data_IF_297809288492
#
_entry.id   IF_297809288492
#
_cell.length_a   1.000
_cell.length_b   1.000
_cell.length_c   1.000
_cell.angle_alpha   90.00
_cell.angle_beta   90.00
_cell.angle_gamma   90.00
#
_symmetry.space_group_name_H-M   'P 1'
#
loop_
_entity.id
_entity.type
_entity.pdbx_description
1 polymer ?
#
# COMPACT_ATOMS: atom_id res chain seq x y z
N UNK A 1 -35.47 -39.17 -55.66
CA UNK A 1 -34.58 -40.55 -54.82
C UNK A 1 -34.03 -40.54 -54.23
N UNK A 2 -34.44 -40.80 -52.75
CA UNK A 2 -33.67 -41.95 -52.46
C UNK A 2 -32.78 -41.74 -51.47
N UNK A 3 -32.69 -41.97 -49.88
CA UNK A 3 -31.91 -42.61 -49.06
C UNK A 3 -30.46 -42.25 -48.97
N UNK A 4 -29.80 -41.79 -47.80
CA UNK A 4 -30.33 -42.39 -46.57
C UNK A 4 -29.07 -43.31 -46.32
N UNK A 5 -28.83 -43.72 -44.57
CA UNK A 5 -27.61 -44.80 -44.23
C UNK A 5 -26.61 -44.06 -43.49
N UNK A 6 -26.27 -43.99 -42.33
CA UNK A 6 -25.86 -45.04 -41.87
C UNK A 6 -24.27 -44.81 -41.39
N UNK A 7 -23.63 -44.95 -40.21
CA UNK A 7 -23.37 -45.33 -39.15
C UNK A 7 -22.13 -45.70 -38.22
N UNK A 8 -22.27 -45.13 -37.21
CA UNK A 8 -23.47 -45.69 -36.03
C UNK A 8 -22.22 -45.79 -34.97
N UNK A 9 -23.10 -45.65 -33.54
CA UNK A 9 -22.41 -46.58 -32.19
C UNK A 9 -21.88 -45.99 -31.59
N UNK A 10 -22.17 -44.93 -30.29
CA UNK A 10 -22.56 -45.65 -29.17
C UNK A 10 -21.93 -46.43 -27.83
N UNK A 11 -22.28 -46.27 -26.62
CA UNK A 11 -23.23 -45.31 -25.97
C UNK A 11 -22.45 -45.15 -24.21
N UNK A 12 -23.02 -45.40 -23.40
CA UNK A 12 -23.58 -44.21 -21.93
C UNK A 12 -23.18 -44.20 -20.34
N UNK A 13 -23.35 -43.61 -19.79
CA UNK A 13 -24.20 -44.23 -18.54
C UNK A 13 -23.72 -42.94 -17.95
N UNK A 14 -24.95 -42.03 -17.37
CA UNK A 14 -26.39 -42.13 -16.23
C UNK A 14 -25.20 -41.80 -15.04
N UNK A 15 -25.78 -40.68 -14.07
CA UNK A 15 -26.33 -40.76 -13.00
C UNK A 15 -25.07 -41.36 -11.45
N UNK A 16 -25.35 -40.40 -10.30
CA UNK A 16 -26.46 -39.42 -9.96
C UNK A 16 -25.65 -38.87 -8.84
N UNK A 17 -25.56 -37.86 -8.11
CA UNK A 17 -25.82 -36.76 -6.88
C UNK A 17 -25.95 -37.49 -6.03
N UNK A 18 -24.73 -37.26 -5.12
CA UNK A 18 -24.79 -36.83 -3.55
C UNK A 18 -24.07 -37.33 -2.82
N UNK A 19 -23.08 -36.76 -2.44
CA UNK A 19 -22.98 -36.15 -0.47
C UNK A 19 -22.10 -34.94 -0.60
N UNK A 20 -22.28 -33.81 0.30
CA UNK A 20 -21.53 -32.65 0.74
C UNK A 20 -20.84 -33.37 2.08
N UNK A 21 -19.97 -33.18 2.55
CA UNK A 21 -18.97 -32.80 4.15
C UNK A 21 -18.23 -33.94 4.09
N UNK A 22 -16.72 -33.61 4.13
CA UNK A 22 -16.31 -34.33 5.56
C UNK A 22 -15.03 -34.67 5.25
N UNK A 23 -14.02 -33.04 4.75
CA UNK A 23 -12.78 -34.22 4.81
C UNK A 23 -11.75 -32.54 5.70
N UNK A 24 -11.86 -32.42 6.80
CA UNK A 24 -11.02 -31.22 7.49
C UNK A 24 -10.75 -32.27 9.20
N UNK A 25 -9.89 -32.93 9.17
CA UNK A 25 -9.14 -33.34 10.06
C UNK A 25 -7.53 -34.12 9.55
N UNK A 26 -6.73 -34.04 10.17
CA UNK A 26 -5.82 -35.60 10.45
C UNK A 26 -4.90 -35.22 9.36
N UNK A 27 -3.77 -34.13 9.16
CA UNK A 27 -2.36 -34.43 9.55
C UNK A 27 -1.87 -33.43 10.01
N UNK A 28 -1.07 -34.07 11.08
CA UNK A 28 -0.47 -33.13 12.39
C UNK A 28 0.32 -34.75 12.31
N UNK A 29 1.54 -34.38 12.49
CA UNK A 29 3.21 -35.15 13.01
C UNK A 29 4.26 -34.48 12.37
N UNK A 30 5.16 -33.45 12.60
CA UNK A 30 6.05 -33.52 12.28
C UNK A 30 6.73 -32.30 12.81
N UNK A 31 7.69 -32.81 14.14
CA UNK A 31 7.93 -31.96 15.04
C UNK A 31 9.60 -31.56 14.50
N UNK A 32 9.13 -29.90 14.00
CA UNK A 32 9.90 -29.10 14.13
C UNK A 32 10.45 -27.72 15.42
N UNK A 33 11.74 -28.47 15.84
CA UNK A 33 11.94 -28.10 17.34
C UNK A 33 12.91 -26.98 16.92
N UNK A 34 12.51 -25.42 17.07
CA UNK A 34 12.98 -24.10 16.61
C UNK A 34 12.10 -23.23 17.79
N UNK A 35 12.93 -23.00 19.19
CA UNK A 35 12.27 -22.24 20.01
C UNK A 35 12.01 -20.66 19.69
N UNK A 36 10.90 -20.25 19.10
CA UNK A 36 10.17 -18.68 18.91
C UNK A 36 10.13 -18.46 19.93
N UNK A 37 10.88 -17.86 21.11
CA UNK A 37 10.77 -17.07 22.44
C UNK A 37 9.24 -15.93 21.96
N UNK A 38 8.24 -16.72 23.24
CA UNK A 38 6.86 -15.87 23.09
C UNK A 38 7.15 -14.43 23.15
N UNK A 39 6.68 -14.00 22.31
CA UNK A 39 6.62 -12.28 21.73
C UNK A 39 5.20 -12.24 23.15
N UNK A 40 5.31 -11.28 24.11
CA UNK A 40 4.46 -10.54 24.89
C UNK A 40 2.91 -10.32 24.01
N UNK A 41 2.23 -11.33 23.75
CA UNK A 41 1.06 -10.51 23.39
C UNK A 41 0.06 -9.62 23.99
N UNK A 42 0.00 -8.61 23.86
CA UNK A 42 -0.68 -7.44 23.99
C UNK A 42 -1.94 -7.07 24.03
N UNK A 43 -2.79 -7.54 24.53
CA UNK A 43 -4.22 -7.80 24.69
C UNK A 43 -4.50 -6.45 23.48
N UNK A 44 -5.32 -6.37 22.44
CA UNK A 44 -5.66 -4.90 21.99
C UNK A 44 -7.63 -5.61 22.61
N UNK A 45 -7.75 -5.15 22.99
CA UNK A 45 -9.07 -4.57 23.37
C UNK A 45 -9.44 -2.58 22.61
N UNK A 46 -10.46 -2.66 22.01
CA UNK A 46 -11.86 -1.93 21.22
C UNK A 46 -10.90 -1.02 19.94
N UNK A 47 -10.80 -2.07 18.95
CA UNK A 47 -10.28 -1.44 17.69
C UNK A 47 -11.76 -0.73 17.01
N UNK A 48 -13.20 -1.32 17.19
CA UNK A 48 -13.85 -1.16 16.57
C UNK A 48 -14.61 0.33 16.87
N UNK A 49 -14.46 0.26 18.60
CA UNK A 49 -14.82 1.52 19.37
C UNK A 49 -13.81 2.88 18.93
N UNK A 50 -13.14 2.74 18.72
CA UNK A 50 -12.06 3.32 17.75
C UNK A 50 -12.07 3.89 16.93
N UNK A 51 -11.96 3.06 15.54
CA UNK A 51 -12.71 3.42 14.03
C UNK A 51 -14.45 4.09 14.48
N UNK A 52 -14.93 3.58 14.99
CA UNK A 52 -16.63 4.34 15.33
C UNK A 52 -16.27 5.74 15.72
N UNK A 53 -15.71 6.41 16.31
CA UNK A 53 -15.14 7.68 16.72
C UNK A 53 -14.25 8.80 15.80
N UNK A 54 -12.99 7.32 14.83
CA UNK A 54 -12.55 8.18 13.82
C UNK A 54 -13.32 7.98 12.72
N UNK A 55 -14.52 7.34 12.62
CA UNK A 55 -15.50 7.80 11.20
C UNK A 55 -16.31 9.04 11.67
N UNK A 56 -16.64 9.65 13.05
CA UNK A 56 -17.71 10.84 13.80
C UNK A 56 -16.54 11.90 13.49
N UNK A 57 -15.56 11.66 12.74
CA UNK A 57 -14.40 13.06 13.02
C UNK A 57 -15.50 13.65 11.87
N UNK A 58 -14.62 15.41 12.10
CA UNK A 58 -15.35 16.23 11.49
C UNK A 58 -14.46 16.48 9.74
N UNK A 59 -14.96 15.84 9.02
CA UNK A 59 -13.80 15.92 7.73
C UNK A 59 -13.56 17.13 7.14
N UNK A 60 -14.12 18.22 7.56
CA UNK A 60 -13.43 19.68 7.52
C UNK A 60 -12.39 20.30 8.10
N UNK A 61 -12.00 19.30 8.77
CA UNK A 61 -10.68 19.59 9.73
C UNK A 61 -9.45 19.04 8.44
N UNK A 62 -10.03 18.17 7.81
CA UNK A 62 -8.63 17.83 7.38
C UNK A 62 -8.48 18.10 5.20
N UNK A 63 -8.90 19.48 5.48
CA UNK A 63 -8.76 20.21 4.31
C UNK A 63 -7.70 21.79 4.68
N UNK A 64 -7.18 21.57 5.95
CA UNK A 64 -6.41 22.94 6.32
C UNK A 64 -4.91 22.37 6.22
N UNK A 65 -3.86 23.52 5.32
CA UNK A 65 -2.96 23.47 4.96
C UNK A 65 -1.31 22.92 6.96
N UNK A 66 -0.65 22.39 6.48
CA UNK A 66 0.30 22.11 6.97
C UNK A 66 2.12 22.45 6.90
N UNK A 67 2.98 22.09 7.82
CA UNK A 67 4.46 22.72 7.24
C UNK A 67 4.66 21.87 6.24
N UNK A 68 4.17 20.47 5.83
CA UNK A 68 4.62 20.40 4.70
C UNK A 68 4.07 20.09 3.75
N UNK A 69 2.62 20.55 3.82
CA UNK A 69 1.32 20.19 2.83
C UNK A 69 1.46 21.43 1.55
N UNK A 70 2.26 22.14 2.34
CA UNK A 70 2.34 24.02 1.71
C UNK A 70 1.55 24.01 0.59
N UNK A 71 -0.06 24.10 1.27
CA UNK A 71 -1.41 23.97 -0.21
C UNK A 71 -1.57 25.80 -0.82
N UNK A 72 -0.39 26.54 -0.15
CA UNK A 72 -0.35 28.11 -0.67
C UNK A 72 1.03 28.33 -1.87
N UNK A 73 1.48 27.23 -2.22
CA UNK A 73 2.41 27.08 -2.58
C UNK A 73 1.96 27.45 -4.52
N UNK A 74 2.33 28.15 -5.51
CA UNK A 74 1.38 28.27 -6.52
C UNK A 74 1.61 27.45 -7.82
N UNK A 75 2.95 26.50 -7.69
CA UNK A 75 3.19 25.30 -8.21
C UNK A 75 2.21 24.14 -8.16
N UNK A 76 1.99 24.03 -6.91
CA UNK A 76 0.67 23.07 -6.32
C UNK A 76 -0.37 22.69 -6.77
N UNK A 77 -0.80 24.65 -6.67
CA UNK A 77 -2.35 24.65 -6.79
C UNK A 77 -2.19 24.56 -8.09
N UNK A 78 -1.32 24.99 -9.40
CA UNK A 78 -1.73 25.02 -10.32
C UNK A 78 -1.59 23.09 -10.85
N UNK A 79 -0.73 22.36 -10.04
CA UNK A 79 -0.95 21.25 -10.55
C UNK A 79 -2.16 20.24 -10.32
N UNK A 80 -2.83 20.40 -9.48
CA UNK A 80 -3.95 19.96 -8.81
C UNK A 80 -4.62 20.49 -9.66
N UNK A 81 -5.07 21.69 -10.07
CA UNK A 81 -5.84 21.85 -10.97
C UNK A 81 -5.79 21.71 -12.69
N UNK A 82 -4.68 21.19 -12.96
CA UNK A 82 -4.40 20.95 -14.12
C UNK A 82 -4.47 19.03 -14.17
N UNK A 83 -4.53 18.50 -13.05
CA UNK A 83 -4.88 17.25 -12.94
C UNK A 83 -6.48 16.67 -13.14
N UNK A 84 -7.26 17.87 -12.42
CA UNK A 84 -8.64 17.69 -12.41
C UNK A 84 -9.90 18.55 -13.07
N UNK A 85 -9.18 19.51 -14.11
CA UNK A 85 -9.92 20.18 -15.04
C UNK A 85 -10.78 19.53 -15.60
N UNK A 86 -10.47 18.01 -16.36
CA UNK A 86 -10.66 17.64 -16.86
C UNK A 86 -12.01 16.95 -16.37
N UNK A 87 -12.29 16.12 -15.24
CA UNK A 87 -12.77 15.29 -14.77
C UNK A 87 -14.15 15.76 -14.51
N UNK A 88 -15.19 14.62 -14.88
CA UNK A 88 -16.60 15.28 -14.92
C UNK A 88 -17.32 14.84 -13.33
N UNK A 89 -16.16 13.71 -12.21
CA UNK A 89 -17.00 13.11 -11.33
C UNK A 89 -15.88 13.61 -10.09
N UNK A 90 -15.95 13.72 -9.01
CA UNK A 90 -15.39 13.48 -7.77
C UNK A 90 -14.34 12.13 -7.69
N UNK A 91 -15.34 11.36 -7.82
CA UNK A 91 -14.42 9.71 -8.63
C UNK A 91 -13.18 9.94 -8.95
N UNK A 92 -13.75 10.33 -10.27
CA UNK A 92 -12.31 10.67 -11.20
C UNK A 92 -11.39 12.03 -11.10
N UNK A 93 -11.42 12.88 -9.75
CA UNK A 93 -10.54 13.89 -9.54
C UNK A 93 -9.73 13.27 -8.81
N UNK A 94 -10.26 12.59 -7.94
CA UNK A 94 -9.70 11.39 -6.97
C UNK A 94 -8.54 10.44 -7.44
N UNK A 95 -9.05 9.77 -8.34
CA UNK A 95 -8.16 8.97 -8.81
C UNK A 95 -6.80 9.61 -10.17
N UNK A 96 -7.35 10.15 -10.77
CA UNK A 96 -6.36 11.34 -11.59
C UNK A 96 -5.28 11.52 -10.82
N UNK A 97 -5.72 12.42 -9.00
CA UNK A 97 -4.43 12.93 -8.28
C UNK A 97 -3.74 11.25 -7.59
N UNK A 98 -4.49 10.30 -7.77
CA UNK A 98 -3.99 9.07 -7.13
C UNK A 98 -3.04 8.60 -8.03
N UNK A 99 -3.25 8.85 -9.38
CA UNK A 99 -2.68 8.04 -10.67
C UNK A 99 -1.44 9.25 -10.88
N UNK A 100 -1.68 10.37 -10.57
CA UNK A 100 -0.30 11.55 -10.47
C UNK A 100 0.60 10.97 -9.33
N UNK A 101 0.37 10.64 -8.06
CA UNK A 101 1.33 10.32 -7.62
C UNK A 101 1.97 8.69 -7.59
N UNK A 102 1.29 7.31 -7.99
CA UNK A 102 0.91 6.15 -8.22
C UNK A 102 2.44 5.86 -9.09
N UNK A 103 2.53 7.03 -10.54
CA UNK A 103 3.19 7.04 -11.48
C UNK A 103 4.50 7.08 -10.65
N UNK A 104 4.76 7.95 -9.99
CA UNK A 104 6.25 8.80 -9.73
C UNK A 104 6.49 7.32 -9.00
N UNK A 105 7.97 7.43 -9.51
CA UNK A 105 9.04 6.46 -8.83
C UNK A 105 8.94 6.54 -7.50
N UNK A 106 8.96 5.34 -7.17
CA UNK A 106 9.44 4.93 -5.49
C UNK A 106 10.60 5.04 -5.81
N UNK A 107 11.61 5.74 -4.70
CA UNK A 107 12.73 5.77 -4.44
C UNK A 107 13.57 5.97 -3.08
N UNK A 108 14.50 5.52 -2.51
CA UNK A 108 15.00 6.40 -1.20
C UNK A 108 15.85 6.45 -1.00
N UNK A 109 16.14 8.21 -0.60
CA UNK A 109 16.85 9.01 -0.99
C UNK A 109 17.58 9.28 0.46
N UNK A 110 18.56 9.63 0.37
CA UNK A 110 18.89 10.68 1.51
C UNK A 110 18.76 11.43 1.88
N UNK A 111 17.73 11.67 3.09
CA UNK A 111 17.12 13.23 3.76
C UNK A 111 18.02 13.74 4.57
N UNK A 112 17.92 15.01 5.13
CA UNK A 112 18.22 15.87 6.40
C UNK A 112 16.93 16.02 7.03
N UNK A 113 15.82 16.17 6.53
CA UNK A 113 14.46 16.42 6.55
C UNK A 113 13.52 15.90 5.57
N UNK A 114 12.46 15.84 5.93
CA UNK A 114 11.59 15.43 5.51
C UNK A 114 11.05 16.84 4.25
N UNK A 115 10.53 16.35 2.97
CA UNK A 115 10.38 17.49 2.05
C UNK A 115 8.72 17.79 2.12
N UNK A 116 9.11 18.79 1.49
CA UNK A 116 7.22 19.60 1.19
C UNK A 116 6.81 18.83 -0.15
N UNK A 117 5.05 18.67 0.14
CA UNK A 117 4.49 18.69 -1.22
C UNK A 117 5.28 19.23 -2.02
N UNK A 118 5.85 20.58 -2.38
CA UNK A 118 5.97 20.81 -3.59
C UNK A 118 7.46 20.42 -4.11
N UNK A 119 8.27 20.14 -2.82
CA UNK A 119 9.99 19.84 -2.70
C UNK A 119 9.14 17.95 -3.76
N UNK A 120 8.80 18.01 -2.87
CA UNK A 120 8.37 15.67 -3.66
C UNK A 120 8.08 16.04 -5.61
N UNK A 121 7.34 16.89 -5.55
CA UNK A 121 6.48 17.46 -7.11
C UNK A 121 7.80 17.62 -7.84
N UNK A 122 8.93 18.76 -7.67
CA UNK A 122 9.58 18.71 -8.36
C UNK A 122 10.63 17.56 -8.40
N UNK A 123 10.76 16.78 -7.21
CA UNK A 123 12.50 15.98 -7.41
C UNK A 123 11.15 14.40 -8.48
N UNK A 124 9.93 14.90 -8.52
CA UNK A 124 9.54 13.29 -9.47
C UNK A 124 9.87 11.69 -8.87
N UNK A 125 10.14 11.67 -7.96
CA UNK A 125 10.22 10.69 -7.50
C UNK A 125 9.96 10.64 -5.70
N UNK A 126 9.57 10.17 -5.08
CA UNK A 126 9.84 10.10 -3.38
C UNK A 126 9.54 8.56 -2.46
N UNK A 127 9.65 8.46 -1.33
CA UNK A 127 9.33 6.89 -0.53
C UNK A 127 7.82 7.33 -0.09
N UNK A 128 7.85 6.71 0.92
CA UNK A 128 6.04 6.00 0.79
C UNK A 128 5.54 7.62 1.80
N UNK A 129 7.00 8.45 2.50
CA UNK A 129 6.33 9.42 3.15
C UNK A 129 6.31 10.90 2.44
N UNK A 130 7.38 10.79 1.38
CA UNK A 130 6.77 11.76 0.43
C UNK A 130 6.06 11.84 -0.49
N UNK A 131 5.88 10.70 -0.80
CA UNK A 131 4.37 10.30 -1.97
C UNK A 131 2.73 10.73 -1.15
N UNK A 132 3.15 10.05 0.22
CA UNK A 132 1.76 10.53 1.21
C UNK A 132 1.64 11.69 1.13
N UNK A 133 3.05 12.65 0.99
CA UNK A 133 2.62 14.17 1.57
C UNK A 133 2.07 14.98 0.72
N UNK A 134 2.73 14.26 -1.14
CA UNK A 134 2.39 14.56 -2.08
C UNK A 134 0.69 14.70 -2.33
N UNK A 135 0.18 13.27 -2.21
CA UNK A 135 -0.79 12.90 -2.14
C UNK A 135 -1.97 13.92 -1.45
N UNK A 136 -2.01 13.54 -0.16
CA UNK A 136 -2.42 14.41 0.29
C UNK A 136 -2.94 15.84 0.43
N UNK A 137 -1.86 16.79 -0.11
CA UNK A 137 -1.68 17.92 -0.43
C UNK A 137 -2.93 18.23 -2.14
N UNK A 138 -2.07 17.13 -2.52
CA UNK A 138 -3.10 17.24 -4.34
C UNK A 138 -4.81 16.90 -3.83
N UNK A 139 -5.30 16.32 -2.98
CA UNK A 139 -6.34 16.19 -2.80
C UNK A 139 -7.16 16.86 -1.62
N UNK A 140 -6.23 17.52 -0.86
CA UNK A 140 -7.04 18.76 -0.37
C UNK A 140 -6.94 20.13 -1.48
N UNK A 141 -6.09 20.28 -1.84
CA UNK A 141 -5.46 21.51 -2.88
C UNK A 141 -7.49 21.28 -4.04
N UNK A 142 -7.75 19.93 -4.48
CA UNK A 142 -9.04 19.47 -4.89
C UNK A 142 -10.25 19.63 -4.23
N UNK A 143 -9.94 20.19 -2.88
CA UNK A 143 -11.38 20.38 -1.88
C UNK A 143 -11.71 18.50 -1.16
N UNK A 144 -10.63 17.88 -1.49
CA UNK A 144 -11.70 16.49 -0.64
C UNK A 144 -10.71 16.64 0.79
N UNK A 145 -11.30 16.25 1.85
CA UNK A 145 -10.49 16.21 3.01
C UNK A 145 -10.02 14.89 3.03
N UNK A 146 -8.62 14.99 3.20
CA UNK A 146 -7.88 13.68 3.09
C UNK A 146 -6.89 13.63 4.36
N UNK A 147 -6.18 12.72 4.92
CA UNK A 147 -5.75 12.16 6.20
C UNK A 147 -4.65 11.11 6.00
N UNK A 148 -3.80 11.18 7.14
CA UNK A 148 -2.97 9.83 6.51
C UNK A 148 -2.99 9.04 8.40
N UNK A 149 -2.84 7.80 7.94
CA UNK A 149 -2.92 7.03 9.14
C UNK A 149 -1.78 6.24 9.28
N UNK A 150 -0.62 5.98 10.36
CA UNK A 150 0.78 5.55 10.76
C UNK A 150 0.62 4.19 10.81
N UNK A 151 0.86 3.20 10.63
CA UNK A 151 0.94 1.98 10.76
C UNK A 151 2.44 1.04 11.40
N UNK A 152 2.94 0.63 12.24
CA UNK A 152 3.67 0.04 12.22
C UNK A 152 3.99 -1.62 12.05
N UNK A 153 4.24 -2.21 10.84
CA UNK A 153 4.45 -3.27 10.59
C UNK A 153 5.54 -4.06 10.79
N UNK A 154 5.23 -5.32 10.93
CA UNK A 154 6.41 -6.71 11.29
C UNK A 154 7.15 -6.24 9.93
N UNK A 155 8.38 -6.33 10.74
CA UNK A 155 9.53 -6.65 9.29
C UNK A 155 9.70 -7.70 8.43
N UNK A 156 8.90 -8.34 8.47
CA UNK A 156 8.47 -9.59 7.54
C UNK A 156 8.31 -9.02 6.29
N UNK A 157 7.33 -7.96 6.20
CA UNK A 157 6.59 -7.09 5.08
C UNK A 157 7.46 -6.36 4.28
N UNK A 158 8.96 -5.97 4.92
CA UNK A 158 9.84 -5.53 4.32
C UNK A 158 11.29 -6.67 3.72
N UNK A 159 11.06 -7.76 4.04
CA UNK A 159 11.82 -9.10 3.66
C UNK A 159 12.68 -8.71 2.14
N UNK A 160 13.63 -8.97 2.25
CA UNK A 160 14.18 -9.34 0.58
C UNK A 160 14.39 -7.49 0.17
N UNK A 161 14.27 -6.20 0.72
CA UNK A 161 14.92 -5.25 0.77
C UNK A 161 15.79 -5.01 1.57
N UNK A 162 15.48 -5.29 2.81
CA UNK A 162 16.60 -5.65 4.30
C UNK A 162 16.12 -6.56 4.63
N UNK A 163 17.17 -6.88 5.25
CA UNK A 163 17.10 -8.17 6.52
C UNK A 163 15.92 -7.90 7.44
N UNK A 164 15.81 -8.85 8.26
CA UNK A 164 14.65 -8.85 9.17
C UNK A 164 14.97 -8.06 10.25
N UNK A 165 15.14 -6.79 10.12
CA UNK A 165 15.86 -6.05 11.75
C UNK A 165 14.61 -5.16 11.43
N UNK A 166 14.27 -3.96 10.49
CA UNK A 166 13.49 -2.45 11.07
C UNK A 166 11.76 -3.08 10.76
N UNK A 167 10.78 -2.29 11.76
CA UNK A 167 9.68 -2.32 12.40
C UNK A 167 9.59 -1.07 11.12
N UNK A 168 8.65 -1.00 9.69
CA UNK A 168 8.52 -0.28 9.02
C UNK A 168 7.71 0.44 9.23
N UNK A 169 7.26 2.23 9.27
CA UNK A 169 6.00 2.39 9.14
C UNK A 169 5.89 2.79 7.76
N UNK A 170 4.34 2.46 7.83
CA UNK A 170 3.47 2.42 6.64
C UNK A 170 2.49 3.84 6.71
N UNK A 171 2.44 4.70 6.05
CA UNK A 171 1.51 5.43 5.59
C UNK A 171 0.23 5.00 4.53
N UNK A 172 -0.93 5.37 5.36
CA UNK A 172 -2.35 4.70 4.37
C UNK A 172 -2.98 6.22 4.61
N UNK A 173 -3.19 6.65 3.29
CA UNK A 173 -4.38 7.54 3.11
C UNK A 173 -5.26 7.03 2.87
N UNK A 174 -6.41 7.96 3.95
CA UNK A 174 -7.84 8.69 3.79
C UNK A 174 -8.29 9.40 3.34
N UNK A 175 -8.81 9.41 2.54
CA UNK A 175 -10.16 10.49 1.94
C UNK A 175 -11.35 10.10 2.01
N UNK A 176 -12.02 11.30 2.48
CA UNK A 176 -13.71 11.00 2.69
C UNK A 176 -14.41 11.54 1.85
N UNK A 177 -15.24 10.80 1.30
CA UNK A 177 -16.09 10.90 0.13
C UNK A 177 -17.48 9.78 0.18
N UNK A 178 -17.96 10.31 0.04
CA UNK A 178 -19.80 9.76 -0.03
C UNK A 178 -20.41 8.91 1.43
N UNK A 179 -20.24 10.41 2.11
CA UNK A 179 -20.15 10.38 3.64
C UNK A 179 -19.20 8.96 4.09
N UNK A 180 -18.27 8.76 3.77
CA UNK A 180 -17.22 7.91 4.43
C UNK A 180 -15.91 8.16 4.23
N UNK A 181 -15.07 7.74 5.19
CA UNK A 181 -13.16 7.42 4.39
C UNK A 181 -13.06 6.19 3.65
N UNK A 182 -12.66 6.66 2.86
CA UNK A 182 -11.63 5.01 1.70
C UNK A 182 -10.84 5.80 1.67
N UNK A 183 -10.08 3.99 2.46
CA UNK A 183 -8.58 4.51 2.59
C UNK A 183 -7.52 3.48 1.54
N UNK A 184 -6.28 3.62 1.48
CA UNK A 184 -5.19 3.28 0.21
C UNK A 184 -4.05 3.42 0.73
N UNK A 185 -3.31 2.37 0.68
CA UNK A 185 -1.77 2.56 0.55
C UNK A 185 -1.08 2.21 -0.73
N UNK A 186 -1.61 1.86 -1.73
CA UNK A 186 -1.87 1.29 -2.95
C UNK A 186 -0.63 2.56 -3.87
N UNK A 187 -0.30 3.85 -3.11
CA UNK A 187 0.07 4.41 -3.89
C UNK A 187 1.48 4.29 -3.89
N UNK A 188 1.78 4.10 -2.99
CA UNK A 188 3.42 3.84 -2.36
C UNK A 188 4.21 3.49 -3.47
N UNK A 189 3.77 2.37 -4.20
CA UNK A 189 4.98 1.65 -5.36
C UNK A 189 4.32 1.72 -6.50
N UNK A 190 5.34 2.43 -7.54
CA UNK A 190 4.83 2.53 -8.76
C UNK A 190 4.67 0.89 -9.80
N UNK A 191 4.23 1.16 -10.50
CA UNK A 191 3.65 0.13 -11.49
C UNK A 191 5.09 -0.64 -11.67
N UNK A 192 6.06 -0.42 -12.39
CA UNK A 192 7.49 -1.01 -12.81
C UNK A 192 8.01 -1.94 -11.14
N UNK A 193 7.94 -1.09 -9.95
CA UNK A 193 8.32 -1.81 -8.57
C UNK A 193 7.29 -2.99 -7.93
N UNK A 194 5.83 -2.48 -8.19
CA UNK A 194 4.85 -3.70 -8.24
C UNK A 194 4.42 -4.69 -8.64
N UNK A 195 5.10 -4.80 -10.27
CA UNK A 195 5.49 -5.42 -10.79
C UNK A 195 6.94 -6.77 -10.27
N UNK A 196 7.13 -5.85 -10.31
CA UNK A 196 9.02 -6.61 -10.09
C UNK A 196 9.00 -7.43 -8.60
N UNK A 197 7.92 -6.54 -7.44
CA UNK A 197 8.13 -7.38 -6.42
C UNK A 197 7.32 -8.69 -6.46
N UNK A 198 6.19 -8.44 -6.86
CA UNK A 198 5.18 -9.69 -7.22
C UNK A 198 5.66 -10.82 -8.00
N UNK A 199 6.80 -10.29 -8.83
CA UNK A 199 7.32 -11.58 -9.27
C UNK A 199 8.13 -12.33 -8.61
N UNK A 200 8.89 -11.42 -7.90
CA UNK A 200 9.60 -12.24 -6.78
C UNK A 200 9.28 -12.69 -5.69
N UNK A 201 8.25 -12.31 -4.86
CA UNK A 201 7.05 -13.26 -3.77
C UNK A 201 6.89 -14.17 -4.67
N UNK A 202 6.48 -14.50 -6.32
CA UNK A 202 5.91 -15.92 -6.36
C UNK A 202 7.26 -16.50 -6.43
N UNK A 203 8.15 -16.07 -7.17
CA UNK A 203 9.24 -17.55 -7.62
C UNK A 203 10.34 -17.62 -6.04
N UNK A 204 9.69 -16.97 -5.20
CA UNK A 204 10.43 -17.23 -3.76
C UNK A 204 9.50 -18.31 -2.83
N UNK A 205 8.37 -18.09 -3.42
CA UNK A 205 7.10 -18.77 -2.32
C UNK A 205 6.77 -18.22 -1.55
N UNK A 206 7.00 -16.83 -1.42
CA UNK A 206 6.51 -15.98 -0.22
C UNK A 206 5.36 -15.28 -0.23
N UNK A 207 4.31 -15.60 0.94
CA UNK A 207 3.41 -14.57 0.72
C UNK A 207 3.24 -13.00 0.85
N UNK A 208 4.24 -12.54 1.92
CA UNK A 208 4.95 -11.19 2.03
C UNK A 208 6.15 -11.06 2.09
N UNK A 209 6.89 -9.92 1.10
CA UNK A 209 7.84 -9.06 1.23
C UNK A 209 8.11 -7.67 0.13
N UNK A 210 9.08 -7.10 0.02
CA UNK A 210 9.19 -6.04 -0.66
C UNK A 210 7.91 -4.81 -0.26
N UNK A 211 7.76 -5.12 0.44
CA UNK A 211 6.88 -3.51 1.27
C UNK A 211 5.36 -4.56 0.84
N UNK A 212 4.97 -5.82 0.30
CA UNK A 212 3.79 -5.74 0.10
C UNK A 212 3.33 -7.37 -0.25
N UNK A 213 1.81 -7.73 0.26
CA UNK A 213 1.87 -9.19 -0.01
C UNK A 213 1.80 -9.34 -1.38
N UNK A 214 1.93 -10.90 -1.42
CA UNK A 214 1.45 -11.41 -3.14
C UNK A 214 0.19 -11.34 -3.25
N UNK A 215 -0.94 -11.02 -2.55
CA UNK A 215 -2.33 -11.46 -2.78
C UNK A 215 -3.10 -9.79 -2.70
N UNK A 216 -2.09 -8.93 -1.96
CA UNK A 216 -2.38 -7.43 -1.89
C UNK A 216 -2.90 -6.44 -3.18
N UNK A 217 -3.35 -5.46 -2.92
CA UNK A 217 -4.26 -4.75 -3.94
C UNK A 217 -3.06 -4.26 -4.80
N UNK A 218 -3.01 -3.89 -6.28
CA UNK A 218 -2.26 -3.36 -6.88
C UNK A 218 -2.58 -1.82 -7.05
N UNK A 219 -3.71 -1.63 -7.44
CA UNK A 219 -4.43 -0.46 -7.89
C UNK A 219 -5.15 -0.14 -6.85
N UNK A 220 -6.01 0.89 -6.92
CA UNK A 220 -7.60 1.60 -5.82
C UNK A 220 -8.15 2.22 -7.11
N UNK A 221 -9.52 1.66 -6.53
CA UNK A 221 -10.66 2.18 -7.53
C UNK A 221 -11.46 3.45 -7.06
N UNK A 222 -10.88 4.11 -6.59
CA UNK A 222 -11.65 5.15 -5.55
C UNK A 222 -12.73 5.10 -5.06
N UNK A 223 -13.52 3.70 -4.76
CA UNK A 223 -14.68 3.48 -4.15
C UNK A 223 -14.74 2.80 -3.50
N UNK A 224 -13.87 1.54 -2.89
CA UNK A 224 -13.43 0.83 -1.60
C UNK A 224 -11.65 0.96 -1.46
N UNK A 225 -11.87 0.51 -0.16
CA UNK A 225 -10.38 0.58 0.88
C UNK A 225 -9.70 -0.43 -0.17
N UNK A 226 -8.50 -0.46 -0.08
CA UNK A 226 -7.41 -0.95 -0.97
C UNK A 226 -6.31 -1.39 -0.51
N UNK A 227 -5.43 -2.29 -0.10
CA UNK A 227 -3.98 -2.10 0.90
C UNK A 227 -3.28 -3.03 0.06
N UNK A 228 -1.98 -2.63 0.43
CA UNK A 228 -0.88 -3.69 -0.49
C UNK A 228 -0.53 -5.08 0.34
N UNK A 229 -1.15 -5.24 1.36
CA UNK A 229 -0.78 -6.44 2.44
C UNK A 229 -2.54 -7.06 2.18
N UNK A 230 -3.68 -6.43 1.58
CA UNK A 230 -4.86 -7.41 1.46
C UNK A 230 -5.68 -7.06 2.33
N UNK A 231 -5.48 -7.39 3.49
CA UNK A 231 -6.64 -7.29 4.56
C UNK A 231 -6.54 -5.98 4.90
N UNK A 232 -7.69 -5.54 5.67
CA UNK A 232 -7.92 -4.59 6.41
C UNK A 232 -7.00 -4.13 7.47
N UNK A 233 -6.28 -2.98 7.66
CA UNK A 233 -5.53 -2.94 9.07
C UNK A 233 -5.20 -3.43 9.93
N UNK A 234 -6.67 -3.69 10.54
CA UNK A 234 -7.11 -4.52 11.85
C UNK A 234 -7.32 -5.84 11.74
N UNK A 235 -7.64 -6.34 11.02
CA UNK A 235 -7.43 -8.11 10.40
C UNK A 235 -6.18 -8.39 10.38
N UNK A 236 -5.04 -7.43 9.79
CA UNK A 236 -3.67 -7.97 9.11
C UNK A 236 -2.49 -8.28 10.61
N UNK A 237 -2.24 -9.40 10.61
CA UNK A 237 -1.43 -9.94 11.36
C UNK A 237 0.20 -9.55 11.18
N UNK A 238 -0.06 -8.35 10.06
CA UNK A 238 1.78 -7.71 9.92
C UNK A 238 1.74 -6.18 10.45
N UNK A 239 0.64 -6.02 11.00
CA UNK A 239 -0.37 -4.65 11.59
C UNK A 239 0.37 -4.96 12.90
N UNK A 240 1.41 -4.46 13.77
CA UNK A 240 1.92 -4.48 15.27
C UNK A 240 1.55 -2.78 15.80
N UNK A 241 1.11 -1.92 15.27
CA UNK A 241 0.51 -0.48 15.95
C UNK A 241 -0.21 0.10 15.04
N UNK A 242 -0.86 0.37 15.18
CA UNK A 242 -1.26 1.38 14.60
C UNK A 242 -1.87 2.72 15.44
N UNK A 243 -1.53 4.41 15.23
CA UNK A 243 -1.11 5.00 15.46
C UNK A 243 -2.02 6.19 15.60
N UNK A 244 -3.04 5.85 15.31
CA UNK A 244 -4.26 7.07 14.44
C UNK A 244 -3.65 7.59 13.50
N UNK A 245 -4.12 9.00 13.42
CA UNK A 245 -4.88 9.62 12.31
C UNK A 245 -3.79 11.01 12.06
N UNK A 246 -3.03 11.72 11.40
CA UNK A 246 -2.69 12.57 11.52
C UNK A 246 -2.43 13.61 9.98
N UNK A 247 -1.76 14.78 10.15
CA UNK A 247 -1.93 15.55 8.60
C UNK A 247 -0.94 15.58 7.61
N UNK A 248 0.54 15.56 8.34
CA UNK A 248 0.94 14.69 7.88
C UNK A 248 2.50 13.84 8.08
N UNK A 249 3.13 13.26 7.50
CA UNK A 249 4.47 12.68 8.22
C UNK A 249 5.37 13.65 9.27
N UNK A 250 5.59 14.70 9.72
CA UNK A 250 5.72 15.91 10.37
C UNK A 250 5.59 15.60 11.95
N UNK A 251 3.80 15.82 11.34
CA UNK A 251 3.48 15.45 13.04
C UNK A 251 3.01 14.36 13.45
N UNK A 252 3.49 13.29 12.91
CA UNK A 252 3.44 11.46 13.08
C UNK A 252 4.93 11.53 13.91
N UNK A 253 5.83 12.27 13.22
CA UNK A 253 7.46 11.88 13.70
C UNK A 253 7.69 12.39 14.91
N UNK A 254 6.86 13.69 14.79
CA UNK A 254 6.67 14.90 15.99
C UNK A 254 6.08 14.26 16.81
N UNK A 255 5.00 13.13 16.85
CA UNK A 255 4.14 12.65 17.95
C UNK A 255 4.93 12.09 19.23
N UNK A 256 4.44 11.65 20.42
CA UNK A 256 4.79 11.42 21.52
C UNK A 256 4.57 9.50 21.16
N UNK A 257 3.43 8.68 19.97
CA UNK A 257 3.05 7.88 19.64
C UNK A 257 4.60 7.11 18.88
N UNK A 258 5.51 7.85 18.08
CA UNK A 258 6.84 7.64 17.25
C UNK A 258 7.50 7.51 17.98
N UNK A 259 7.99 8.03 18.97
CA UNK A 259 8.85 8.42 20.24
C UNK A 259 8.71 6.98 20.96
N UNK A 260 7.55 6.56 21.14
CA UNK A 260 7.79 5.36 22.02
C UNK A 260 8.41 4.31 21.11
N UNK A 261 7.89 4.25 19.74
CA UNK A 261 8.68 2.92 18.92
C UNK A 261 10.38 3.08 18.99
N UNK A 262 10.21 4.60 18.17
CA UNK A 262 11.88 4.99 18.31
C UNK A 262 13.03 5.21 18.91
N UNK A 263 13.65 4.94 19.50
CA UNK A 263 14.43 5.00 20.72
C UNK A 263 15.67 6.51 20.20
N UNK A 264 16.00 7.18 21.33
CA UNK A 264 16.75 8.21 20.52
C UNK A 264 17.75 8.66 19.78
N UNK A 265 18.21 7.50 19.91
CA UNK A 265 19.49 7.17 18.64
C UNK A 265 18.63 6.82 17.39
N UNK A 266 17.92 5.84 17.11
CA UNK A 266 17.32 5.58 15.93
C UNK A 266 17.39 6.84 15.04
N UNK A 267 16.33 7.57 15.89
CA UNK A 267 15.77 8.87 15.19
C UNK A 267 16.82 9.62 14.10
N UNK A 268 17.58 9.86 14.17
CA UNK A 268 18.65 10.74 13.44
C UNK A 268 19.51 9.94 12.30
N UNK A 269 19.95 8.36 12.89
CA UNK A 269 20.52 7.54 11.62
C UNK A 269 20.10 6.76 11.26
N UNK A 270 18.95 6.17 11.76
CA UNK A 270 18.59 4.88 11.52
C UNK A 270 17.80 4.87 9.24
N UNK A 271 17.33 6.05 9.49
CA UNK A 271 16.88 6.28 8.17
C UNK A 271 17.79 5.91 6.91
N UNK A 272 18.74 7.43 7.05
CA UNK A 272 19.77 7.56 6.05
C UNK A 272 20.66 5.90 6.09
N UNK A 273 21.06 5.39 6.97
CA UNK A 273 21.71 4.09 7.10
C UNK A 273 20.90 2.85 6.03
N UNK A 274 19.60 2.86 6.92
CA UNK A 274 19.06 1.71 6.28
C UNK A 274 18.55 2.57 4.36
N UNK A 275 18.14 3.95 4.16
CA UNK A 275 18.12 3.90 3.08
C UNK A 275 19.05 3.59 1.58
N UNK A 276 19.98 3.46 1.62
CA UNK A 276 21.60 3.27 1.33
C UNK A 276 21.40 1.72 0.74
N UNK A 277 20.82 0.73 1.78
CA UNK A 277 20.09 -0.60 1.61
C UNK A 277 19.28 -0.81 0.55
N UNK A 278 18.23 -0.09 1.12
CA UNK A 278 16.68 0.11 0.68
C UNK A 278 17.01 0.66 -1.10
N UNK A 279 17.64 1.19 -1.60
CA UNK A 279 18.25 1.92 -2.76
C UNK A 279 18.31 0.88 -3.08
N UNK A 280 19.39 -0.12 -2.94
CA UNK A 280 20.32 -0.93 -3.41
C UNK A 280 19.27 -2.00 -3.75
N UNK A 281 18.39 -2.53 -2.69
CA UNK A 281 17.40 -3.33 -3.16
C UNK A 281 16.11 -2.80 -3.63
N UNK A 282 16.15 -2.01 -3.76
CA UNK A 282 14.98 -1.12 -4.77
C UNK A 282 15.73 -1.54 -6.53
N UNK A 283 16.89 -1.32 -6.73
CA UNK A 283 17.47 -1.15 -7.92
C UNK A 283 16.93 -2.53 -8.37
N UNK A 284 18.12 -3.41 -7.50
CA UNK A 284 18.26 -4.94 -7.84
C UNK A 284 16.86 -5.78 -8.30
N UNK A 285 15.83 -5.28 -7.82
CA UNK A 285 14.42 -5.70 -8.14
C UNK A 285 14.15 -4.78 -9.47
N UNK A 286 14.01 -3.74 -9.71
CA UNK A 286 14.16 -2.85 -10.81
C UNK A 286 14.81 -4.14 -11.89
N UNK A 287 15.93 -4.15 -11.97
CA UNK A 287 17.31 -4.39 -12.80
C UNK A 287 16.70 -6.26 -13.56
N UNK A 288 15.78 -6.80 -12.68
CA UNK A 288 15.42 -7.48 -12.96
C UNK A 288 14.24 -8.14 -14.50
N UNK A 289 13.52 -6.96 -14.49
CA UNK A 289 12.74 -6.77 -15.72
C UNK A 289 12.86 -7.03 -16.70
N UNK A 290 12.93 -8.10 -17.31
CA UNK A 290 13.40 -8.99 -18.91
C UNK A 290 12.44 -6.99 -19.50
N UNK A 291 13.78 -6.61 -20.70
CA UNK A 291 12.96 -5.64 -21.81
C UNK A 291 12.04 -5.93 -22.23
N UNK A 292 10.64 -5.78 -22.08
CA UNK A 292 9.52 -5.99 -22.77
C UNK A 292 9.02 -4.59 -23.07
N UNK A 293 9.73 -4.41 -24.37
CA UNK A 293 9.59 -2.75 -24.90
C UNK A 293 10.69 -2.81 -26.46
N UNK A 294 10.65 -3.98 -26.27
CA UNK A 294 11.44 -4.70 -28.11
C UNK A 294 9.76 -5.45 -28.78
N UNK A 295 8.57 -4.89 -28.33
CA UNK A 295 7.81 -5.07 -29.23
C UNK A 295 7.62 -4.86 -30.91
N UNK A 296 8.30 -5.62 -31.62
CA UNK A 296 8.98 -5.56 -33.13
C UNK A 296 7.97 -4.40 -34.24
N UNK A 297 7.83 -3.60 -34.33
CA UNK A 297 7.08 -2.98 -35.74
C UNK A 297 7.22 -3.71 -37.09
N UNK A 298 5.96 -4.28 -37.45
CA UNK A 298 6.41 -4.83 -38.66
C UNK A 298 6.14 -4.01 -39.50
N UNK A 299 7.24 -4.10 -40.95
CA UNK A 299 7.13 -3.17 -42.11
C UNK A 299 5.94 -3.45 -43.26
#
# INVERSE_FOLDING_TARGET
>A
MTVGCHGGLDPPSTSRTHEVRANRARFLHGKATGAFAAGKQYPMPQARAARRRLEQDDAQRWTATSPLLDLDDPKLRLRAQSIVQLCKTEREQVLALYACVKRMPFAMSFKMRLHTAREVLQQGRGDSFDKATLLVALLRLAGFPARLRFLTLDGAVIRGLLGAAPRPVRPVLEVFRDSRWIATDTYIFDGPYAAAARRRLRDSGWTHGWGMCVHGAALWDGQTDAFLNGDEPHEDGLVLHDHGVFCDPLEFVSSPSYREIHGRLARAVQWNVLASGLERGIRELRQHLPDTAACGTPA
#
